data_IF_225204161966
#
_entry.id   IF_225204161966
#
_cell.length_a   1.000
_cell.length_b   1.000
_cell.length_c   1.000
_cell.angle_alpha   90.00
_cell.angle_beta   90.00
_cell.angle_gamma   90.00
#
_symmetry.space_group_name_H-M   'P 1'
#
loop_
_entity.id
_entity.type
_entity.pdbx_description
1 polymer ?
#
# COMPACT_ATOMS: atom_id res chain seq x y z
N UNK A 1 -0.70 -5.45 19.55
CA UNK A 1 -1.35 -5.64 18.52
C UNK A 1 -1.86 -4.79 17.63
N UNK A 2 -1.64 -3.59 16.14
CA UNK A 2 -2.08 -2.28 15.64
C UNK A 2 -2.35 -2.80 14.38
N UNK A 3 -3.54 -2.51 14.15
CA UNK A 3 -4.15 -3.04 12.62
C UNK A 3 -4.72 -1.65 12.46
N UNK A 4 -4.12 -1.46 11.04
CA UNK A 4 -3.80 -0.68 9.86
C UNK A 4 -5.00 -0.69 8.81
N UNK A 5 -6.46 -0.24 8.87
CA UNK A 5 -7.31 0.02 7.89
C UNK A 5 -7.00 1.22 7.26
N UNK A 6 -7.60 0.63 6.21
CA UNK A 6 -7.82 2.17 4.93
C UNK A 6 -9.39 2.52 4.47
N UNK A 7 -10.36 3.23 4.61
CA UNK A 7 -11.13 3.68 4.25
C UNK A 7 -10.98 5.09 3.04
N UNK A 8 -11.54 4.77 2.08
CA UNK A 8 -11.86 5.41 0.61
C UNK A 8 -13.33 6.45 1.06
N UNK A 9 -13.16 7.32 1.64
CA UNK A 9 -14.21 8.41 1.66
C UNK A 9 -14.31 9.29 0.93
N UNK A 10 -15.53 9.43 -0.10
CA UNK A 10 -15.99 10.76 -0.93
C UNK A 10 -16.91 11.92 -0.88
N UNK A 11 -16.56 13.01 -0.95
CA UNK A 11 -17.43 13.24 -0.89
C UNK A 11 -17.97 14.45 -1.92
N UNK A 12 -19.44 14.55 -2.55
CA UNK A 12 -19.81 14.36 -3.91
C UNK A 12 -21.03 16.13 -3.32
N UNK A 13 -20.30 16.71 -2.73
CA UNK A 13 -20.94 17.90 -2.25
C UNK A 13 -20.12 19.05 -1.77
N UNK A 14 -21.49 20.18 -1.86
CA UNK A 14 -20.56 21.30 -1.15
C UNK A 14 -20.10 21.25 0.74
N UNK A 15 -20.93 20.18 1.40
CA UNK A 15 -21.08 20.27 2.79
C UNK A 15 -19.43 19.45 3.13
N UNK A 16 -18.70 20.09 4.26
CA UNK A 16 -17.50 19.52 4.10
C UNK A 16 -17.77 18.03 5.30
N UNK A 17 -16.71 16.91 5.11
CA UNK A 17 -16.84 16.46 6.77
C UNK A 17 -15.96 16.94 7.59
N UNK A 18 -16.34 16.91 8.26
CA UNK A 18 -16.25 17.48 9.79
C UNK A 18 -15.42 16.30 11.06
N UNK A 19 -16.05 15.12 10.44
CA UNK A 19 -15.28 14.05 11.55
C UNK A 19 -15.27 12.33 10.73
N UNK A 20 -14.29 11.69 10.86
CA UNK A 20 -14.33 10.71 10.15
C UNK A 20 -13.65 9.54 11.07
N UNK A 21 -14.45 8.60 11.08
CA UNK A 21 -13.32 7.50 12.55
C UNK A 21 -14.22 6.15 12.15
N UNK A 22 -13.79 5.09 12.99
CA UNK A 22 -13.50 3.61 12.76
C UNK A 22 -14.69 3.29 14.09
N UNK A 23 -15.94 2.63 13.62
CA UNK A 23 -16.59 1.47 14.92
C UNK A 23 -16.52 0.26 14.67
N UNK A 24 -16.11 -0.14 15.81
CA UNK A 24 -15.42 -1.85 15.98
C UNK A 24 -16.34 -2.12 17.28
N UNK A 25 -16.45 -3.52 16.93
CA UNK A 25 -16.84 -4.71 18.04
C UNK A 25 -16.46 -5.93 18.02
N UNK A 26 -16.25 -6.15 19.71
CA UNK A 26 -16.36 -7.58 19.81
C UNK A 26 -17.24 -8.34 19.21
N UNK A 27 -17.48 -9.31 19.30
CA UNK A 27 -18.80 -10.26 18.53
C UNK A 27 -19.64 -10.36 19.81
N UNK A 28 -20.47 -10.14 19.59
CA UNK A 28 -21.64 -9.87 20.08
C UNK A 28 -21.31 -8.74 21.62
N UNK A 29 -20.90 -7.72 21.57
CA UNK A 29 -20.51 -6.53 22.44
C UNK A 29 -21.02 -5.42 21.63
N UNK A 30 -20.79 -4.53 22.41
CA UNK A 30 -21.02 -2.85 21.70
C UNK A 30 -20.16 -2.56 20.77
N UNK A 31 -20.74 -1.06 20.03
CA UNK A 31 -19.67 -0.74 19.27
C UNK A 31 -19.07 0.28 19.72
N UNK A 32 -17.82 0.41 19.66
CA UNK A 32 -16.96 1.27 20.38
C UNK A 32 -16.38 2.27 19.09
N UNK A 33 -16.33 3.55 18.89
CA UNK A 33 -16.38 4.79 17.95
C UNK A 33 -14.56 4.95 18.29
N UNK A 34 -14.19 5.23 17.22
CA UNK A 34 -12.51 6.14 17.54
C UNK A 34 -12.26 6.54 16.33
N UNK A 35 -12.31 8.20 16.64
CA UNK A 35 -11.81 9.60 15.69
C UNK A 35 -11.18 9.05 14.73
N UNK A 36 -10.68 9.04 13.79
CA UNK A 36 -9.50 9.29 12.78
C UNK A 36 -8.87 10.29 13.08
N UNK A 37 -7.23 10.37 13.67
CA UNK A 37 -6.79 11.26 13.37
C UNK A 37 -5.89 11.92 12.26
N UNK A 38 -5.74 10.69 11.69
CA UNK A 38 -5.12 10.65 10.17
C UNK A 38 -5.93 10.14 8.95
N UNK A 39 -6.58 11.69 8.36
CA UNK A 39 -7.58 11.55 7.18
C UNK A 39 -7.14 12.63 6.05
N UNK A 40 -6.50 12.38 5.43
CA UNK A 40 -5.70 13.03 4.34
C UNK A 40 -6.63 12.18 2.90
N UNK A 41 -6.57 13.31 1.69
CA UNK A 41 -6.82 12.56 0.55
C UNK A 41 -8.14 11.61 0.61
N UNK A 42 -9.15 11.91 1.07
CA UNK A 42 -10.05 10.65 0.99
C UNK A 42 -9.91 9.64 1.96
N UNK A 43 -8.58 9.42 2.53
CA UNK A 43 -7.99 8.45 3.13
C UNK A 43 -8.08 8.35 4.22
N UNK A 44 -8.60 7.58 5.16
CA UNK A 44 -8.94 7.49 7.09
C UNK A 44 -8.37 6.29 7.23
N UNK A 45 -7.06 6.57 8.07
CA UNK A 45 -6.32 5.53 8.72
C UNK A 45 -6.19 5.53 10.20
N UNK A 46 -6.44 4.68 10.96
CA UNK A 46 -6.38 4.31 12.50
C UNK A 46 -5.88 3.30 13.10
N UNK A 47 -4.97 3.46 14.18
CA UNK A 47 -4.50 2.50 15.02
C UNK A 47 -5.53 1.66 16.17
N UNK A 48 -6.04 1.25 16.32
CA UNK A 48 -6.85 0.21 17.49
C UNK A 48 -5.42 -0.42 17.91
N UNK A 49 -6.24 -0.39 19.23
CA UNK A 49 -5.07 -0.52 21.08
C UNK A 49 -5.89 -1.15 21.81
N UNK A 50 -5.27 -1.79 22.62
CA UNK A 50 -6.00 -2.72 24.13
C UNK A 50 -7.06 -3.62 23.41
N UNK A 51 -6.98 -4.47 22.14
CA UNK A 51 -7.52 -5.50 21.94
C UNK A 51 -7.32 -6.83 22.42
N UNK A 52 -8.45 -7.25 22.73
CA UNK A 52 -8.06 -8.90 23.19
C UNK A 52 -7.02 -9.70 22.13
N UNK A 53 -6.22 -10.69 22.76
CA UNK A 53 -6.04 -11.69 21.93
C UNK A 53 -7.11 -12.69 21.74
N UNK A 54 -6.48 -13.88 20.13
CA UNK A 54 -7.35 -14.19 19.84
C UNK A 54 -9.04 -14.09 19.85
N UNK A 55 -9.11 -12.84 19.32
CA UNK A 55 -10.70 -12.18 19.21
C UNK A 55 -10.88 -11.84 17.87
N UNK A 56 -12.31 -12.22 17.65
CA UNK A 56 -12.84 -11.58 16.07
C UNK A 56 -13.74 -10.07 16.59
N UNK A 57 -13.03 -8.98 15.60
CA UNK A 57 -13.97 -8.10 15.74
C UNK A 57 -14.63 -7.94 14.74
N UNK A 58 -15.85 -7.13 14.62
CA UNK A 58 -16.58 -6.35 13.53
C UNK A 58 -16.14 -4.78 13.36
N UNK A 59 -15.87 -4.22 12.55
CA UNK A 59 -15.93 -2.87 11.74
C UNK A 59 -16.51 -2.16 10.75
N UNK A 60 -16.69 -1.26 11.17
CA UNK A 60 -17.02 -0.63 9.81
C UNK A 60 -16.44 1.42 10.30
N UNK A 61 -16.47 1.82 8.79
CA UNK A 61 -16.15 3.39 8.94
C UNK A 61 -17.35 4.32 8.90
N UNK A 62 -17.52 5.65 9.25
CA UNK A 62 -18.47 6.37 9.35
C UNK A 62 -17.86 7.79 9.08
N UNK A 63 -18.71 8.56 8.54
CA UNK A 63 -17.93 10.20 8.70
C UNK A 63 -19.16 11.01 9.14
N UNK A 64 -19.06 11.91 9.40
CA UNK A 64 -20.05 13.53 9.81
C UNK A 64 -19.75 14.21 8.51
N UNK A 65 -21.22 15.15 8.07
CA UNK A 65 -21.42 15.91 7.40
C UNK A 65 -22.53 16.31 7.96
N UNK A 66 -22.01 18.02 8.05
CA UNK A 66 -22.90 18.81 8.24
C UNK A 66 -23.73 18.66 10.14
N UNK A 67 -23.18 17.73 10.49
CA UNK A 67 -23.59 17.42 11.85
C UNK A 67 -24.59 15.97 11.64
N UNK A 68 -24.77 15.42 10.40
CA UNK A 68 -25.44 13.88 10.32
C UNK A 68 -24.48 12.82 10.08
N UNK A 69 -24.53 11.86 10.49
CA UNK A 69 -23.52 10.77 11.15
C UNK A 69 -24.05 9.87 9.48
N UNK A 70 -23.08 9.51 8.92
CA UNK A 70 -22.96 8.69 7.90
C UNK A 70 -22.70 7.49 7.91
N UNK A 71 -22.97 5.80 8.36
CA UNK A 71 -22.06 4.59 8.19
C UNK A 71 -21.95 3.88 6.85
N UNK A 72 -20.95 3.16 6.66
CA UNK A 72 -20.60 2.41 5.87
C UNK A 72 -21.36 1.40 5.86
N UNK A 73 -21.91 0.97 4.91
CA UNK A 73 -22.85 -0.52 4.18
C UNK A 73 -22.16 -1.63 4.28
N UNK A 74 -21.09 -1.55 4.79
CA UNK A 74 -20.55 -2.86 4.69
C UNK A 74 -19.60 -2.76 5.75
N UNK A 75 -19.60 -3.74 6.68
CA UNK A 75 -18.72 -3.93 7.82
C UNK A 75 -17.70 -5.18 7.53
N UNK A 76 -16.75 -4.74 8.10
CA UNK A 76 -15.21 -6.00 7.63
C UNK A 76 -15.04 -7.00 9.20
N UNK A 77 -14.41 -8.04 8.90
CA UNK A 77 -14.21 -8.34 10.38
C UNK A 77 -12.87 -8.79 10.00
N UNK A 78 -12.08 -8.63 11.66
CA UNK A 78 -10.54 -9.17 11.80
C UNK A 78 -10.49 -9.85 12.87
N UNK A 79 -9.56 -10.66 12.98
CA UNK A 79 -9.42 -11.64 14.49
C UNK A 79 -8.32 -11.15 14.98
N UNK A 80 -7.86 -10.75 15.79
CA UNK A 80 -6.17 -10.49 16.43
C UNK A 80 -5.84 -11.77 17.14
N UNK A 81 -4.57 -11.63 16.97
CA UNK A 81 -3.35 -13.08 16.99
C UNK A 81 -3.51 -13.17 18.48
N UNK A 82 -3.17 -14.69 18.65
CA UNK A 82 -2.80 -15.17 20.17
C UNK A 82 -1.55 -14.39 20.71
N UNK A 83 -1.51 -14.27 22.48
CA UNK A 83 -0.75 -13.82 22.74
C UNK A 83 0.72 -14.25 22.42
N UNK A 84 1.68 -13.90 22.34
CA UNK A 84 2.79 -14.15 22.12
C UNK A 84 3.10 -14.76 20.36
N UNK A 85 1.79 -14.78 19.31
CA UNK A 85 1.85 -14.81 18.12
C UNK A 85 2.48 -13.64 17.28
N UNK A 86 3.59 -13.51 16.51
CA UNK A 86 4.00 -12.73 16.05
C UNK A 86 3.15 -12.79 14.04
N UNK A 87 2.93 -11.08 13.83
CA UNK A 87 2.19 -11.29 12.52
C UNK A 87 3.37 -11.82 11.59
N UNK A 88 2.89 -12.36 10.57
CA UNK A 88 3.79 -12.94 9.33
C UNK A 88 4.33 -11.26 8.98
N UNK A 89 5.29 -11.41 8.75
CA UNK A 89 5.69 -9.98 7.89
C UNK A 89 5.33 -10.11 6.74
N UNK A 90 4.54 -8.36 6.84
CA UNK A 90 4.14 -8.24 4.83
C UNK A 90 5.01 -7.99 4.11
N UNK A 91 4.46 -8.62 2.80
CA UNK A 91 5.10 -9.43 1.75
C UNK A 91 4.09 -8.36 0.85
N UNK A 92 5.41 -7.89 -0.26
CA UNK A 92 4.97 -6.30 -1.51
C UNK A 92 4.47 -7.51 -2.26
N UNK A 93 2.77 -6.92 -2.88
CA UNK A 93 2.63 -6.95 -4.46
C UNK A 93 3.28 -6.11 -5.43
N UNK A 94 3.41 -6.80 -6.55
CA UNK A 94 3.32 -6.08 -7.78
C UNK A 94 2.62 -6.28 -8.82
N UNK A 95 2.44 -4.85 -9.40
CA UNK A 95 1.70 -5.10 -10.64
C UNK A 95 2.11 -5.35 -11.79
N UNK A 96 2.04 -5.80 -13.05
CA UNK A 96 2.96 -5.86 -14.41
C UNK A 96 3.25 -4.79 -14.55
N UNK A 97 4.67 -4.79 -14.58
CA UNK A 97 5.82 -3.84 -14.72
C UNK A 97 5.72 -3.15 -16.08
N UNK A 98 5.62 -2.27 -16.87
CA UNK A 98 5.47 -1.12 -18.02
C UNK A 98 6.23 -0.29 -18.58
N UNK A 99 6.92 -0.75 -20.01
CA UNK A 99 7.51 0.37 -20.70
C UNK A 99 6.58 1.62 -21.46
N UNK A 100 6.80 2.98 -21.35
CA UNK A 100 6.31 3.67 -22.28
C UNK A 100 7.57 4.81 -22.90
N UNK A 101 7.20 5.82 -23.76
CA UNK A 101 8.02 6.87 -24.26
C UNK A 101 9.07 6.31 -24.63
N UNK A 102 8.66 4.82 -25.01
CA UNK A 102 10.34 4.10 -25.71
C UNK A 102 10.88 5.12 -26.81
N UNK A 103 12.13 5.37 -26.94
CA UNK A 103 12.54 6.11 -27.85
C UNK A 103 14.45 5.41 -27.95
N UNK A 104 14.96 5.99 -29.35
CA UNK A 104 15.84 4.55 -30.06
C UNK A 104 16.83 4.37 -28.82
N UNK A 105 17.05 5.52 -27.78
CA UNK A 105 18.48 4.95 -26.63
C UNK A 105 17.69 5.67 -25.18
N UNK A 106 16.26 5.69 -25.15
CA UNK A 106 15.37 5.83 -23.80
C UNK A 106 14.03 5.49 -23.78
N UNK A 107 13.89 4.71 -22.24
CA UNK A 107 12.55 4.61 -21.84
C UNK A 107 12.41 4.59 -20.88
N UNK A 108 10.90 4.91 -20.39
CA UNK A 108 10.63 4.96 -19.28
C UNK A 108 9.59 3.85 -18.92
N UNK A 109 10.43 2.93 -17.45
CA UNK A 109 9.38 2.46 -16.47
C UNK A 109 8.73 2.57 -15.47
N UNK A 110 7.47 1.73 -15.67
CA UNK A 110 6.37 2.13 -14.43
C UNK A 110 5.79 0.48 -13.50
N UNK A 111 5.82 0.77 -12.31
CA UNK A 111 5.40 -0.46 -11.84
C UNK A 111 4.80 -0.18 -10.35
N UNK A 112 3.14 -0.45 -10.65
CA UNK A 112 2.95 -0.44 -9.36
C UNK A 112 2.99 -1.29 -8.28
N UNK A 113 3.12 -1.12 -7.00
CA UNK A 113 2.95 -1.55 -5.84
C UNK A 113 2.39 -1.36 -4.97
N UNK A 114 1.83 -2.67 -3.93
CA UNK A 114 1.17 -2.83 -2.80
C UNK A 114 2.34 -3.55 -1.55
N UNK A 115 2.61 -2.56 -0.70
CA UNK A 115 2.69 -2.78 0.58
C UNK A 115 2.40 -2.65 1.89
N UNK A 116 2.02 -3.10 2.66
CA UNK A 116 1.16 -2.82 3.68
C UNK A 116 1.99 -2.51 5.21
N UNK A 117 3.58 -3.27 4.95
CA UNK A 117 4.28 -2.49 5.95
C UNK A 117 4.62 -1.18 5.96
N UNK A 118 5.83 -0.58 6.64
CA UNK A 118 5.85 0.68 7.06
C UNK A 118 6.88 1.30 5.70
N UNK A 119 6.63 1.74 5.05
CA UNK A 119 7.70 2.67 4.01
C UNK A 119 8.75 2.81 4.76
N UNK A 120 9.64 2.75 5.46
CA UNK A 120 10.31 2.59 6.40
C UNK A 120 11.33 1.46 6.29
N UNK A 121 10.65 0.54 5.63
CA UNK A 121 11.11 -0.31 6.00
C UNK A 121 11.82 -1.31 4.71
N UNK A 122 11.41 -0.35 3.47
CA UNK A 122 11.84 -0.22 2.25
C UNK A 122 13.53 0.49 1.98
N UNK A 123 14.28 -0.70 1.94
CA UNK A 123 15.67 -0.39 2.17
C UNK A 123 16.27 0.19 1.13
N UNK A 124 15.85 -0.38 0.05
CA UNK A 124 16.03 -0.13 -1.64
C UNK A 124 14.56 -0.52 -3.00
N UNK A 125 14.82 0.45 -3.59
CA UNK A 125 13.85 0.01 -4.61
C UNK A 125 14.07 0.49 -6.04
N UNK A 126 13.47 0.10 -6.96
CA UNK A 126 13.94 0.28 -8.51
C UNK A 126 13.65 -0.88 -9.45
N UNK A 127 14.54 -0.86 -10.53
CA UNK A 127 14.26 -1.79 -11.59
C UNK A 127 15.65 -2.79 -11.56
N UNK A 128 15.82 -3.65 -12.47
CA UNK A 128 16.39 -4.56 -12.75
C UNK A 128 16.19 -4.56 -14.26
N UNK A 129 17.42 -4.81 -14.94
CA UNK A 129 17.09 -4.37 -16.88
C UNK A 129 17.97 -5.12 -17.43
N UNK A 130 18.55 -5.56 -18.61
CA UNK A 130 19.16 -6.14 -19.42
C UNK A 130 19.15 -6.31 -20.98
N UNK A 131 20.09 -6.31 -21.76
CA UNK A 131 19.03 -6.73 -23.32
C UNK A 131 19.13 -8.57 -23.56
N UNK A 132 17.52 -8.90 -24.10
CA UNK A 132 16.81 -9.86 -23.63
C UNK A 132 17.48 -11.25 -24.26
N UNK A 133 18.06 -10.69 -25.77
CA UNK A 133 19.07 -11.49 -26.22
C UNK A 133 20.37 -11.65 -25.49
N UNK A 134 20.73 -10.84 -24.71
CA UNK A 134 22.66 -11.13 -23.81
C UNK A 134 22.67 -12.80 -23.20
N UNK A 135 23.92 -12.94 -23.51
CA UNK A 135 24.25 -13.75 -22.58
C UNK A 135 24.48 -13.55 -21.56
N UNK A 136 24.57 -12.18 -20.93
CA UNK A 136 25.11 -11.86 -19.49
C UNK A 136 24.07 -12.21 -18.90
N UNK A 137 24.55 -12.89 -17.15
CA UNK A 137 23.59 -13.17 -16.38
C UNK A 137 23.01 -12.52 -15.36
N UNK A 138 23.70 -11.10 -15.28
CA UNK A 138 23.21 -9.67 -14.47
C UNK A 138 22.09 -8.70 -14.94
N UNK A 139 21.65 -8.86 -14.47
CA UNK A 139 20.61 -6.90 -14.37
C UNK A 139 21.53 -5.84 -14.04
N UNK A 140 21.59 -4.78 -15.28
CA UNK A 140 22.09 -3.44 -14.58
C UNK A 140 20.38 -3.19 -13.41
N UNK A 141 21.41 -2.51 -12.61
CA UNK A 141 20.44 -1.97 -11.79
C UNK A 141 20.04 -0.40 -11.55
N UNK A 142 18.93 -0.08 -11.51
CA UNK A 142 18.53 1.27 -11.40
C UNK A 142 17.89 1.48 -9.93
N UNK A 143 18.76 2.13 -9.04
CA UNK A 143 17.52 2.16 -7.65
C UNK A 143 17.05 3.92 -7.79
N UNK A 144 15.79 3.62 -7.10
CA UNK A 144 14.48 4.90 -7.53
C UNK A 144 14.54 4.85 -5.60
N UNK A 145 13.97 6.22 -5.89
CA UNK A 145 12.94 6.75 -3.74
C UNK A 145 11.68 6.01 -4.14
N UNK A 146 11.01 4.97 -3.78
CA UNK A 146 9.93 4.48 -4.25
C UNK A 146 9.01 5.66 -3.92
N UNK A 147 7.73 5.68 -4.29
CA UNK A 147 6.37 7.04 -4.21
C UNK A 147 5.09 5.86 -3.32
N UNK A 148 4.38 5.96 -2.69
CA UNK A 148 3.41 5.65 -1.73
C UNK A 148 2.86 3.94 -3.01
N UNK A 149 3.06 4.03 -3.92
CA UNK A 149 2.38 2.64 -4.50
C UNK A 149 2.65 2.79 -5.96
N UNK A 150 4.04 3.44 -6.36
CA UNK A 150 4.43 2.81 -7.73
C UNK A 150 6.01 3.51 -7.35
N UNK A 151 6.32 2.77 -8.54
CA UNK A 151 8.04 3.25 -9.16
C UNK A 151 8.29 3.31 -10.78
N UNK A 152 9.03 4.25 -10.66
CA UNK A 152 8.70 4.78 -11.76
C UNK A 152 10.78 5.16 -12.12
N UNK A 153 10.88 4.61 -13.36
CA UNK A 153 12.58 5.22 -13.77
C UNK A 153 12.66 5.85 -15.59
N UNK A 154 13.58 6.37 -15.44
CA UNK A 154 14.02 6.54 -16.89
C UNK A 154 14.86 5.83 -17.28
N UNK A 155 15.45 5.17 -18.21
CA UNK A 155 16.58 4.71 -18.47
C UNK A 155 16.92 5.46 -19.71
N UNK A 156 18.09 5.79 -19.89
CA UNK A 156 19.08 6.16 -20.85
C UNK A 156 20.49 5.58 -21.38
N UNK A 157 20.98 5.91 -22.72
CA UNK A 157 22.11 5.25 -22.98
C UNK A 157 21.75 3.55 -23.59
N UNK A 158 20.38 3.36 -23.64
CA UNK A 158 20.51 2.32 -24.25
C UNK A 158 20.47 2.34 -25.53
N UNK A 159 20.65 0.94 -25.87
CA UNK A 159 21.22 0.43 -27.42
C UNK A 159 20.19 0.43 -28.40
N UNK A 160 20.09 1.49 -29.34
CA UNK A 160 18.97 1.44 -30.67
C UNK A 160 18.68 -0.25 -30.65
N UNK A 161 17.12 -0.58 -31.53
CA UNK A 161 16.68 -1.40 -31.98
C UNK A 161 17.11 -2.86 -31.83
N UNK A 162 17.44 -2.34 -30.16
CA UNK A 162 17.64 -3.78 -28.93
C UNK A 162 16.37 -3.79 -27.85
N UNK A 163 15.66 -5.13 -28.38
CA UNK A 163 14.85 -5.69 -27.05
C UNK A 163 15.88 -5.68 -25.74
N UNK A 164 14.39 -5.17 -24.86
CA UNK A 164 15.25 -5.36 -23.18
C UNK A 164 14.10 -6.19 -22.38
N UNK A 165 14.45 -6.65 -21.44
CA UNK A 165 13.96 -7.42 -20.36
C UNK A 165 14.13 -6.86 -18.95
N UNK A 166 12.95 -6.44 -18.41
CA UNK A 166 12.76 -5.53 -17.04
C UNK A 166 12.21 -6.18 -15.75
N UNK A 167 12.44 -5.85 -14.75
CA UNK A 167 11.50 -6.58 -13.49
C UNK A 167 11.93 -4.94 -12.74
N UNK A 168 10.66 -4.86 -11.70
CA UNK A 168 10.76 -3.77 -10.50
C UNK A 168 11.25 -4.74 -9.32
N UNK A 169 12.11 -4.46 -8.09
CA UNK A 169 12.02 -5.14 -7.28
C UNK A 169 12.09 -3.94 -6.01
N UNK A 170 11.67 -4.62 -4.41
CA UNK A 170 12.02 -4.10 -3.30
C UNK A 170 12.96 -4.84 -2.39
N UNK A 171 13.81 -3.92 -1.48
CA UNK A 171 14.51 -5.08 -0.54
C UNK A 171 13.73 -4.57 0.74
N UNK A 172 13.54 -5.40 1.38
CA UNK A 172 12.72 -5.21 2.38
C UNK A 172 13.28 -6.23 3.95
N UNK A 173 13.84 -5.94 4.58
CA UNK A 173 14.45 -6.36 5.60
C UNK A 173 15.50 -7.64 5.35
N UNK A 174 16.48 -6.91 4.14
CA UNK A 174 17.39 -7.26 3.65
C UNK A 174 17.02 -8.70 2.76
N UNK A 175 16.03 -9.28 2.57
CA UNK A 175 15.13 -9.70 1.13
C UNK A 175 14.84 -8.98 0.27
N UNK A 176 15.14 -9.72 -0.99
CA UNK A 176 14.84 -9.03 -2.46
C UNK A 176 13.56 -9.53 -2.79
N UNK A 177 12.50 -8.89 -3.61
CA UNK A 177 10.90 -9.21 -4.01
C UNK A 177 11.24 -8.64 -4.93
#
# INVERSE_FOLDING_TARGET
MCIRDRANIESKGEVPISEVGFSYQEAGGEYVDVVCTNFKDGRARQTLTGLKPDTEYRWYCYAVLGGERFNASLSKTFKTLKEGEVPPAPTPQFGKPSASEVQATSASLACAYLYTGDAADIAEAGFGYKPAASAQTGYTMVEITPDDSSLSARLEELTPETAYEFYAYLVIDGKNY
#
